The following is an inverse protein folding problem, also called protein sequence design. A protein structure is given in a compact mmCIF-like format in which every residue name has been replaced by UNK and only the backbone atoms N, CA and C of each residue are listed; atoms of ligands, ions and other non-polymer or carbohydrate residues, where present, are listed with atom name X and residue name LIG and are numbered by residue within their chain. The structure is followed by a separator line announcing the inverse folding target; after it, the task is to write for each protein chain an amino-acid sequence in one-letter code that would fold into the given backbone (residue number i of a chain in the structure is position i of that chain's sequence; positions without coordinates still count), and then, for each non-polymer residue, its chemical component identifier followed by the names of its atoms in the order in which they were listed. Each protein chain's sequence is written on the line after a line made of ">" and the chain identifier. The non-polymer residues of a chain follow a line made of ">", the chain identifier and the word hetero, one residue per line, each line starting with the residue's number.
data_IF_589791027050
#
_entry.id   IF_589791027050
#
_cell.length_a   1.000
_cell.length_b   1.000
_cell.length_c   1.000
_cell.angle_alpha   90.00
_cell.angle_beta   90.00
_cell.angle_gamma   90.00
#
_symmetry.space_group_name_H-M   'P 1'
#
loop_
_entity.id
_entity.type
_entity.pdbx_description
1 polymer ?
#
# COMPACT_ATOMS: atom_id res chain seq x y z
N UNK A 1 21.84 31.57 -44.91
CA UNK A 1 22.71 30.75 -45.53
C UNK A 1 23.84 29.45 -43.97
N UNK A 2 23.02 28.21 -44.00
CA UNK A 2 23.37 27.42 -42.81
C UNK A 2 24.80 26.63 -43.16
N UNK A 3 25.87 26.70 -43.10
CA UNK A 3 27.08 26.37 -43.91
C UNK A 3 27.00 24.58 -43.59
N UNK A 4 27.40 24.15 -45.13
CA UNK A 4 27.50 22.51 -44.94
C UNK A 4 27.75 21.87 -43.94
N UNK A 5 28.63 22.15 -43.18
CA UNK A 5 29.43 21.37 -41.97
C UNK A 5 28.57 21.65 -40.43
N UNK A 6 27.11 22.47 -40.26
CA UNK A 6 26.58 22.93 -39.38
C UNK A 6 25.06 21.81 -39.59
N UNK A 7 25.11 21.16 -41.11
CA UNK A 7 24.13 20.27 -41.26
C UNK A 7 24.24 18.69 -40.11
N UNK A 8 25.50 17.99 -40.16
CA UNK A 8 25.52 17.02 -39.23
C UNK A 8 25.08 17.54 -37.49
N UNK A 9 25.69 18.70 -37.23
CA UNK A 9 25.10 19.03 -35.54
C UNK A 9 23.85 19.33 -35.60
N UNK A 10 23.36 19.96 -36.86
CA UNK A 10 21.53 19.83 -36.35
C UNK A 10 20.37 18.70 -36.28
N UNK A 11 20.92 17.57 -37.40
CA UNK A 11 20.57 16.49 -37.23
C UNK A 11 21.01 15.81 -35.86
N UNK A 12 22.07 15.45 -35.79
CA UNK A 12 22.35 14.91 -34.49
C UNK A 12 21.41 15.52 -33.45
N UNK A 13 21.81 16.80 -32.88
CA UNK A 13 21.29 17.09 -32.27
C UNK A 13 19.67 17.48 -32.08
N UNK A 14 19.03 17.23 -33.59
CA UNK A 14 17.79 17.10 -33.38
C UNK A 14 17.15 15.47 -33.12
N UNK A 15 17.87 14.75 -33.51
CA UNK A 15 17.95 13.49 -32.94
C UNK A 15 18.34 12.75 -31.49
N UNK A 16 18.72 13.96 -31.09
CA UNK A 16 19.05 13.68 -29.42
C UNK A 16 18.16 14.31 -28.63
N UNK A 17 17.24 15.18 -28.84
CA UNK A 17 16.35 16.54 -29.17
C UNK A 17 14.80 15.02 -28.50
N UNK A 18 14.74 14.87 -29.97
CA UNK A 18 14.21 13.39 -30.20
C UNK A 18 13.69 12.62 -29.50
N UNK A 19 15.24 11.76 -29.43
CA UNK A 19 15.49 10.55 -28.10
C UNK A 19 15.20 11.00 -26.91
N UNK A 20 15.73 12.41 -26.52
CA UNK A 20 15.37 12.71 -24.82
C UNK A 20 13.78 12.99 -24.81
N UNK A 21 13.14 13.41 -25.49
CA UNK A 21 11.90 13.40 -25.50
C UNK A 21 10.73 12.01 -25.37
N UNK A 22 11.22 11.23 -26.77
CA UNK A 22 11.14 9.73 -26.18
C UNK A 22 11.22 8.95 -25.26
N UNK A 23 12.64 9.33 -24.62
CA UNK A 23 12.96 8.47 -23.32
C UNK A 23 12.04 8.99 -21.91
N UNK A 24 11.86 10.64 -22.02
CA UNK A 24 10.87 11.04 -21.44
C UNK A 24 9.65 10.43 -21.09
N UNK A 25 8.80 10.29 -22.49
CA UNK A 25 7.74 10.16 -22.79
C UNK A 25 7.42 8.78 -22.23
N UNK A 26 8.73 7.53 -22.59
CA UNK A 26 8.18 6.60 -22.01
C UNK A 26 8.71 5.85 -20.69
N UNK A 27 8.47 5.22 -19.25
CA UNK A 27 8.89 5.21 -17.98
C UNK A 27 10.01 3.89 -18.32
N UNK A 28 10.99 3.54 -19.04
CA UNK A 28 11.46 2.56 -19.01
C UNK A 28 12.16 2.62 -18.49
N UNK A 29 12.52 3.22 -16.95
CA UNK A 29 13.20 2.53 -15.84
C UNK A 29 12.07 1.90 -14.57
N UNK A 30 10.94 2.55 -14.99
CA UNK A 30 10.13 1.78 -13.94
C UNK A 30 9.67 0.31 -14.82
N UNK A 31 9.29 0.30 -16.16
CA UNK A 31 9.83 -1.09 -16.82
C UNK A 31 10.09 -2.37 -16.77
N UNK A 32 11.86 -1.67 -16.77
CA UNK A 32 13.16 -2.43 -16.40
C UNK A 32 12.71 -3.46 -14.76
N UNK A 33 12.34 -2.65 -13.95
CA UNK A 33 12.16 -2.27 -12.08
C UNK A 33 11.23 -3.75 -11.96
N UNK A 34 10.02 -3.46 -13.29
CA UNK A 34 8.98 -4.65 -12.72
C UNK A 34 9.33 -5.38 -13.35
N UNK A 35 10.34 -5.50 -14.49
CA UNK A 35 10.59 -6.59 -15.63
C UNK A 35 11.89 -7.49 -14.25
N UNK A 36 12.50 -7.08 -13.55
CA UNK A 36 13.73 -7.56 -12.61
C UNK A 36 13.30 -8.12 -11.55
N UNK A 37 12.30 -7.62 -10.94
CA UNK A 37 10.72 -7.54 -10.05
C UNK A 37 9.97 -9.01 -10.36
N UNK A 38 10.26 -9.51 -11.47
CA UNK A 38 9.45 -11.22 -12.22
C UNK A 38 7.92 -10.64 -12.62
N UNK A 39 8.04 -9.27 -12.54
CA UNK A 39 6.34 -9.16 -13.13
C UNK A 39 6.55 -8.36 -14.48
N UNK A 40 5.59 -9.56 -15.46
CA UNK A 40 5.05 -8.88 -16.33
C UNK A 40 4.55 -7.93 -16.92
N UNK A 41 4.78 -6.76 -16.63
CA UNK A 41 3.85 -5.85 -17.07
C UNK A 41 4.54 -5.68 -19.00
N UNK A 42 3.35 -5.39 -19.80
CA UNK A 42 4.30 -4.80 -20.81
C UNK A 42 3.98 -3.66 -20.62
N UNK A 43 5.29 -2.80 -22.14
CA UNK A 43 5.44 -1.52 -21.89
C UNK A 43 4.00 -0.92 -22.44
N UNK A 44 3.35 -1.48 -23.61
CA UNK A 44 1.26 -1.11 -23.90
C UNK A 44 0.75 -0.73 -22.62
N UNK A 45 0.76 -1.29 -21.54
CA UNK A 45 0.27 -1.45 -20.34
C UNK A 45 0.53 -0.43 -19.56
N UNK A 46 1.81 -0.66 -18.94
CA UNK A 46 1.95 1.14 -18.94
C UNK A 46 1.28 2.38 -19.53
N UNK A 47 1.65 2.37 -20.48
CA UNK A 47 0.95 3.34 -21.41
C UNK A 47 -0.45 3.76 -21.49
N UNK A 48 -1.19 2.10 -21.33
CA UNK A 48 -2.70 2.40 -21.37
C UNK A 48 -3.02 2.92 -20.02
N UNK A 49 -2.56 2.87 -18.89
CA UNK A 49 -2.70 3.45 -17.44
C UNK A 49 -2.75 4.49 -17.47
N UNK A 50 -1.46 5.43 -18.00
CA UNK A 50 -1.41 6.72 -18.02
C UNK A 50 -2.87 7.38 -19.27
N UNK A 51 -3.17 7.12 -19.88
CA UNK A 51 -4.75 6.82 -21.01
C UNK A 51 -5.68 7.26 -19.64
N UNK A 52 -5.64 6.32 -18.95
CA UNK A 52 -6.82 6.24 -17.86
C UNK A 52 -6.55 7.20 -16.86
N UNK A 53 -5.67 8.04 -16.53
CA UNK A 53 -5.35 8.78 -15.97
C UNK A 53 -4.70 7.99 -14.26
N UNK A 54 -4.06 7.36 -14.32
CA UNK A 54 -3.55 6.19 -13.41
C UNK A 54 -2.19 6.60 -13.75
N UNK A 55 -1.44 6.58 -12.25
CA UNK A 55 0.37 7.02 -12.29
C UNK A 55 0.77 5.84 -12.18
N UNK A 56 1.57 5.42 -13.32
CA UNK A 56 2.21 3.97 -12.81
C UNK A 56 3.23 4.08 -11.92
N UNK A 57 3.45 5.16 -11.79
CA UNK A 57 4.48 5.46 -10.67
C UNK A 57 4.35 4.71 -9.32
N UNK A 58 3.07 4.91 -9.09
CA UNK A 58 2.37 4.09 -8.01
C UNK A 58 2.62 2.93 -7.71
N UNK A 59 1.55 2.38 -8.64
CA UNK A 59 1.22 1.03 -9.11
C UNK A 59 2.50 0.05 -8.93
N UNK A 60 3.29 0.60 -9.84
CA UNK A 60 4.07 -0.42 -10.33
C UNK A 60 5.29 -0.81 -8.97
N UNK A 61 5.79 0.06 -7.82
CA UNK A 61 6.68 -0.17 -6.80
C UNK A 61 5.61 -1.15 -6.24
N UNK A 62 4.15 -1.12 -5.83
CA UNK A 62 3.34 -1.53 -4.61
C UNK A 62 2.98 -3.02 -5.24
N UNK A 63 2.80 -3.29 -6.36
CA UNK A 63 2.87 -4.48 -7.24
C UNK A 63 4.54 -5.65 -7.02
N UNK A 64 5.17 -4.86 -7.48
CA UNK A 64 6.67 -5.36 -7.18
C UNK A 64 6.92 -5.53 -5.73
N UNK A 65 6.30 -4.76 -4.41
CA UNK A 65 6.46 -5.37 -2.79
C UNK A 65 5.59 -6.61 -2.97
N UNK A 66 4.74 -6.27 -3.19
CA UNK A 66 3.28 -7.49 -2.92
C UNK A 66 3.68 -8.45 -4.14
N UNK A 67 4.13 -8.54 -4.79
CA UNK A 67 4.50 -10.02 -5.75
C UNK A 67 6.00 -10.25 -4.95
N UNK A 68 7.32 -10.17 -4.11
CA UNK A 68 8.34 -9.86 -3.17
C UNK A 68 8.22 -10.30 -2.17
N UNK A 69 6.46 -10.75 -1.12
CA UNK A 69 6.00 -11.20 -0.14
C UNK A 69 4.82 -12.34 -0.45
N UNK A 70 5.61 -12.44 -1.66
CA UNK A 70 4.67 -13.89 -2.22
C UNK A 70 2.97 -13.91 -2.47
N UNK A 71 2.53 -12.86 -2.21
CA UNK A 71 1.01 -12.10 -2.71
C UNK A 71 0.73 -11.75 -3.89
N UNK A 72 0.34 -13.55 -4.46
CA UNK A 72 -0.14 -13.65 -6.02
C UNK A 72 -1.31 -13.02 -6.24
N UNK A 73 -2.59 -12.98 -5.48
CA UNK A 73 -3.62 -12.66 -5.51
C UNK A 73 -3.78 -11.27 -5.94
N UNK A 74 -2.48 -10.51 -5.83
CA UNK A 74 -2.79 -9.05 -6.04
C UNK A 74 -2.92 -8.69 -7.73
N UNK A 75 -3.48 -8.76 -8.68
CA UNK A 75 -3.42 -8.59 -9.89
C UNK A 75 -3.32 -6.74 -10.01
N UNK A 76 -2.66 -6.10 -11.30
CA UNK A 76 -2.53 -4.39 -11.48
C UNK A 76 -3.49 -4.16 -11.68
N UNK A 77 -4.78 -4.56 -11.95
CA UNK A 77 -6.05 -4.46 -12.77
C UNK A 77 -6.84 -3.89 -10.84
N UNK A 78 -7.03 -5.05 -10.08
CA UNK A 78 -7.38 -4.31 -8.63
C UNK A 78 -6.55 -3.72 -7.90
N UNK A 79 -5.09 -3.15 -8.20
CA UNK A 79 -4.79 -2.25 -7.64
C UNK A 79 -4.66 -0.48 -8.04
N UNK A 80 -5.10 -0.51 -9.70
CA UNK A 80 -5.64 0.25 -11.02
C UNK A 80 -6.96 0.92 -10.01
N UNK A 81 -7.92 -0.48 -9.85
CA UNK A 81 -9.11 0.03 -9.71
C UNK A 81 -9.81 0.56 -8.16
N UNK A 82 -8.41 0.24 -7.04
CA UNK A 82 -8.58 1.02 -5.77
C UNK A 82 -8.41 2.23 -6.12
N UNK A 83 -6.64 2.56 -6.82
CA UNK A 83 -6.66 3.99 -6.97
C UNK A 83 -7.65 5.06 -7.62
N UNK A 84 -8.32 4.19 -8.43
CA UNK A 84 -9.21 5.22 -9.04
C UNK A 84 -10.47 5.46 -8.21
N UNK A 85 -10.92 4.20 -7.25
CA UNK A 85 -11.86 4.40 -6.46
C UNK A 85 -11.45 5.57 -4.89
N UNK A 86 -9.79 6.43 -5.37
CA UNK A 86 -9.44 7.41 -4.17
C UNK A 86 -8.63 6.93 -3.19
N UNK A 87 -8.43 5.56 -2.90
CA UNK A 87 -7.84 4.63 -1.92
C UNK A 87 -6.14 4.75 -2.37
N UNK A 88 -5.01 4.65 -1.32
CA UNK A 88 -3.60 4.49 -0.97
C UNK A 88 -3.69 3.30 -1.11
N UNK A 89 -3.09 2.90 -2.41
CA UNK A 89 -2.39 2.31 -2.96
C UNK A 89 -1.14 1.27 -1.84
N UNK A 90 -0.09 2.84 -1.67
CA UNK A 90 0.88 2.11 -1.13
C UNK A 90 0.66 1.85 0.59
N UNK A 91 -0.18 2.45 1.37
CA UNK A 91 -0.82 1.98 2.58
C UNK A 91 -1.27 0.72 2.90
N UNK A 92 -2.08 0.07 1.39
CA UNK A 92 -2.67 -1.16 1.77
C UNK A 92 -1.83 -2.04 1.45
N UNK A 93 -0.74 -1.78 0.40
CA UNK A 93 0.60 -2.76 0.10
C UNK A 93 1.38 -3.15 1.11
N UNK A 94 1.57 -2.32 1.72
CA UNK A 94 2.53 -1.98 2.92
C UNK A 94 1.80 -3.08 4.22
N UNK A 95 0.60 -2.86 4.24
CA UNK A 95 -0.21 -3.87 5.23
C UNK A 95 -0.41 -4.84 4.98
N UNK A 96 -0.30 -5.21 3.52
CA UNK A 96 -1.05 -6.62 2.83
C UNK A 96 0.80 -7.67 3.53
N UNK A 97 1.87 -6.54 2.98
CA UNK A 97 3.31 -7.26 3.69
C UNK A 97 3.57 -7.71 4.76
N UNK A 98 3.19 -6.80 5.42
CA UNK A 98 3.11 -6.91 6.80
C UNK A 98 2.65 -7.54 7.45
N UNK A 99 1.52 -8.19 7.22
CA UNK A 99 0.53 -9.03 7.37
C UNK A 99 0.91 -10.70 6.62
N UNK A 100 1.01 -10.91 5.54
CA UNK A 100 2.03 -11.88 5.59
C UNK A 100 3.38 -12.13 5.82
N UNK A 101 4.18 -11.92 6.37
CA UNK A 101 5.27 -11.74 7.27
C UNK A 101 4.78 -11.98 8.81
N UNK A 102 3.73 -11.46 8.74
CA UNK A 102 2.92 -12.34 10.45
C UNK A 102 2.47 -13.41 10.13
N UNK A 103 1.98 -13.98 9.36
CA UNK A 103 1.32 -15.26 8.64
C UNK A 103 -0.29 -15.27 8.91
N UNK A 104 -0.38 -13.44 8.88
CA UNK A 104 -2.04 -13.45 9.10
C UNK A 104 -2.15 -12.92 7.58
N UNK A 105 -3.64 -13.75 7.43
CA UNK A 105 -4.20 -14.36 6.36
C UNK A 105 -5.28 -13.17 6.07
N UNK A 106 -4.59 -11.35 5.54
CA UNK A 106 -5.54 -10.56 5.07
C UNK A 106 -5.63 -10.49 3.78
N UNK A 107 -6.88 -10.49 3.26
CA UNK A 107 -7.29 -10.90 1.74
C UNK A 107 -7.43 -8.91 1.12
N UNK A 108 -7.08 -8.58 -0.30
CA UNK A 108 -6.57 -7.65 -0.60
C UNK A 108 -7.92 -6.61 -1.10
N UNK A 109 -9.44 -7.01 -0.80
CA UNK A 109 -10.59 -6.78 -1.19
C UNK A 109 -10.88 -6.16 0.70
N UNK A 110 -10.67 -7.15 1.77
CA UNK A 110 -11.12 -6.50 2.87
C UNK A 110 -9.79 -5.31 3.24
N UNK A 111 -8.66 -5.01 2.97
CA UNK A 111 -7.43 -4.26 3.16
C UNK A 111 -7.71 -2.71 2.39
N UNK A 112 -7.91 -3.20 1.13
CA UNK A 112 -8.80 -1.93 0.04
C UNK A 112 -10.37 -1.42 0.91
N UNK A 113 -11.12 -2.28 1.25
CA UNK A 113 -12.43 -1.81 1.61
C UNK A 113 -12.02 -0.96 3.05
N UNK A 114 -11.19 -1.50 3.77
CA UNK A 114 -11.30 -0.77 5.39
C UNK A 114 -10.46 0.69 5.14
N UNK A 115 -9.56 1.11 4.08
CA UNK A 115 -8.59 2.02 3.43
C UNK A 115 -9.71 2.88 3.18
N UNK A 116 -10.57 2.61 2.00
CA UNK A 116 -12.01 3.32 1.33
C UNK A 116 -12.74 3.73 2.46
N UNK A 117 -13.10 2.70 3.71
CA UNK A 117 -13.65 3.45 5.14
C UNK A 117 -12.82 4.19 5.81
N UNK A 118 -11.89 5.14 5.32
CA UNK A 118 -11.33 5.88 6.28
C UNK A 118 -10.50 5.69 7.26
N UNK A 119 -10.19 4.26 7.38
CA UNK A 119 -9.41 3.29 8.58
C UNK A 119 -7.66 3.33 7.77
N UNK A 120 -6.70 3.54 9.04
CA UNK A 120 -5.73 3.07 8.50
C UNK A 120 -5.51 1.49 8.64
N UNK A 121 -5.76 0.81 7.28
CA UNK A 121 -5.44 -0.85 7.53
C UNK A 121 -3.61 -0.55 7.95
N UNK A 122 -3.22 0.17 7.78
CA UNK A 122 -1.51 -0.39 7.88
C UNK A 122 -1.09 0.01 9.92
N UNK A 123 -1.94 0.74 10.42
CA UNK A 123 -2.00 0.95 11.34
C UNK A 123 -2.57 -0.21 12.13
N UNK A 124 -3.98 -0.61 11.78
CA UNK A 124 -4.32 -2.10 12.18
C UNK A 124 -4.14 -2.98 11.97
N UNK A 125 -2.70 -3.25 11.03
CA UNK A 125 -2.03 -4.60 11.11
C UNK A 125 -0.97 -4.63 12.13
N UNK A 126 -0.91 -3.24 12.01
CA UNK A 126 1.00 -2.70 12.38
C UNK A 126 0.47 -3.62 14.28
N UNK A 127 -0.58 -2.75 14.71
CA UNK A 127 -0.84 -3.27 16.16
C UNK A 127 -1.20 -5.15 16.51
N UNK A 128 -1.42 -5.76 15.37
CA UNK A 128 -1.57 -7.59 15.35
C UNK A 128 0.13 -7.78 15.37
N UNK A 129 0.88 -6.93 14.60
CA UNK A 129 2.08 -7.70 14.35
C UNK A 129 3.16 -7.72 15.26
N UNK A 130 2.97 -6.06 15.91
CA UNK A 130 4.22 -5.75 16.97
C UNK A 130 2.90 -4.92 18.01
N UNK A 131 2.60 -5.98 18.95
CA UNK A 131 1.63 -5.25 20.05
C UNK A 131 1.92 -4.28 21.03
N UNK A 132 2.17 -2.88 20.89
CA UNK A 132 2.20 -2.12 21.44
C UNK A 132 2.10 -2.23 23.04
N UNK A 133 3.57 -2.54 23.60
CA UNK A 133 3.78 -2.66 25.08
C UNK A 133 3.24 -1.16 25.86
N UNK A 134 2.20 -1.29 26.37
CA UNK A 134 1.59 -0.17 27.06
C UNK A 134 2.62 -0.45 28.44
N UNK A 135 3.60 0.64 28.78
CA UNK A 135 4.10 0.23 29.80
C UNK A 135 3.19 0.92 30.92
N UNK A 136 2.46 0.32 31.22
CA UNK A 136 1.62 0.38 32.60
C UNK A 136 2.29 1.15 33.63
N UNK A 137 2.08 1.97 34.16
CA UNK A 137 3.13 2.78 34.99
C UNK A 137 3.17 1.20 36.62
N UNK A 138 4.00 0.49 36.74
CA UNK A 138 3.36 -0.24 38.39
C UNK A 138 2.15 -0.17 38.83
N UNK A 139 1.49 -1.03 38.85
CA UNK A 139 0.32 -0.88 40.08
C UNK A 139 0.93 -0.51 41.28
N UNK A 140 1.20 0.34 41.58
CA UNK A 140 2.11 0.83 43.30
C UNK A 140 0.86 0.18 43.88
N UNK A 141 0.77 -0.91 44.72
CA UNK A 141 -0.27 -1.07 45.37
C UNK A 141 -0.98 -0.21 46.78
N UNK A 142 -0.04 1.05 46.92
CA UNK A 142 -0.79 1.85 47.73
C UNK A 142 -1.14 3.30 47.13
N UNK A 143 -1.81 3.62 45.87
CA UNK A 143 -2.53 3.87 45.35
C UNK A 143 -3.63 3.45 45.15
N UNK A 144 -4.46 2.37 46.05
CA UNK A 144 -6.29 2.17 46.15
C UNK A 144 -6.30 3.83 47.28
N UNK A 145 -6.55 4.95 46.59
CA UNK A 145 -6.84 6.29 47.33
C UNK A 145 -7.90 6.62 45.93
N UNK A 146 -9.06 6.17 46.06
CA UNK A 146 -10.28 6.83 45.84
C UNK A 146 -10.32 7.04 44.47
N UNK A 147 -10.66 6.32 43.60
CA UNK A 147 -11.92 6.15 42.52
C UNK A 147 -13.07 7.03 42.57
N UNK A 148 -13.21 8.74 42.11
CA UNK A 148 -14.59 9.20 42.31
C UNK A 148 -15.92 8.69 42.03
N UNK A 149 -16.63 8.16 42.84
CA UNK A 149 -17.72 7.41 43.11
C UNK A 149 -18.80 8.24 42.12
N UNK A 150 -18.53 8.81 41.13
CA UNK A 150 -19.30 10.00 40.36
C UNK A 150 -18.99 9.99 38.86
N UNK A 151 -18.63 8.58 38.27
CA UNK A 151 -18.39 8.03 36.56
C UNK A 151 -18.81 6.86 36.94
N UNK A 152 -19.70 6.41 37.22
CA UNK A 152 -20.32 5.38 36.19
C UNK A 152 -20.90 5.88 35.55
N UNK A 153 -20.20 5.84 34.03
CA UNK A 153 -20.82 5.81 32.52
C UNK A 153 -20.96 4.47 32.58
N UNK A 154 -22.24 4.61 31.37
CA UNK A 154 -22.59 3.09 30.78
C UNK A 154 -21.91 2.51 31.07
N UNK A 155 -22.06 1.21 31.74
CA UNK A 155 -20.95 -0.15 31.71
C UNK A 155 -21.15 -0.52 30.24
N UNK A 156 -20.22 -0.44 29.21
CA UNK A 156 -19.41 -1.06 28.24
C UNK A 156 -19.40 -2.77 28.89
N UNK A 157 -20.53 -3.31 29.28
CA UNK A 157 -20.26 -4.64 29.02
C UNK A 157 -19.04 -5.18 28.13
N UNK A 158 -18.13 -5.22 28.37
CA UNK A 158 -17.14 -6.23 27.65
C UNK A 158 -18.36 -7.73 27.34
N UNK A 159 -18.56 -7.77 26.19
CA UNK A 159 -19.06 -9.09 25.22
C UNK A 159 -18.07 -10.17 25.45
N UNK A 160 -17.44 -10.22 26.45
CA UNK A 160 -16.71 -11.90 26.70
C UNK A 160 -17.39 -12.85 26.11
N UNK A 161 -16.97 -13.09 24.81
CA UNK A 161 -17.46 -14.26 24.28
C UNK A 161 -17.49 -15.48 25.04
N UNK A 162 -18.46 -16.01 25.26
CA UNK A 162 -18.36 -17.04 26.57
C UNK A 162 -17.46 -18.64 25.39
N UNK A 163 -16.33 -19.01 26.56
CA UNK A 163 -16.09 -20.38 25.92
C UNK A 163 -16.93 -21.19 25.39
N UNK A 164 -17.19 -22.21 24.94
CA UNK A 164 -17.99 -23.20 23.94
C UNK A 164 -18.01 -24.31 25.43
N UNK A 165 -19.82 -24.17 25.62
CA UNK A 165 -20.09 -25.01 26.59
C UNK A 165 -20.66 -24.80 27.87
N UNK A 166 -20.88 -23.72 28.32
CA UNK A 166 -21.69 -22.88 29.70
C UNK A 166 -23.27 -22.65 29.40
N UNK A 167 -23.73 -23.51 29.64
CA UNK A 167 -25.21 -23.29 30.06
C UNK A 167 -25.32 -22.62 30.65
N UNK A 168 -26.55 -21.01 30.41
CA UNK A 168 -26.70 -20.22 31.78
C UNK A 168 -27.79 -20.60 32.12
N UNK A 169 -27.80 -20.86 33.53
CA UNK A 169 -29.16 -20.40 34.42
C UNK A 169 -29.08 -19.53 35.02
#
# INVERSE_FOLDING_TARGET
>A
MIDPSYLPFVMAGGGIILLVIFFHYVPFFLWLSAKVSGVNISLVQLFLMRIRNVPPYVIVPGLIEAHKAGLSNITRDGLEAHFLAGGHVEKVVHALVSASKANIDLPFQMATAIDLAGRDVFEAVQMSVNPKVIDTPPCDSRSQGRYPADRQGPRHRTCQYPPAGGRCR
#
